data_IF_131046135093
#
_entry.id   IF_131046135093
#
_cell.length_a   1.000
_cell.length_b   1.000
_cell.length_c   1.000
_cell.angle_alpha   90.00
_cell.angle_beta   90.00
_cell.angle_gamma   90.00
#
_symmetry.space_group_name_H-M   'P 1'
#
loop_
_entity.id
_entity.type
_entity.pdbx_description
1 polymer ?
#
# COMPACT_ATOMS: atom_id res chain seq x y z
N UNK A 1 -10.81 14.26 20.44
CA UNK A 1 -9.14 13.70 21.07
C UNK A 1 -9.32 12.32 20.39
N UNK A 2 -7.83 12.02 19.86
CA UNK A 2 -7.70 10.93 19.55
C UNK A 2 -6.66 10.25 20.81
N UNK A 3 -7.44 9.09 21.15
CA UNK A 3 -6.41 8.46 22.18
C UNK A 3 -6.12 7.37 21.95
N UNK A 4 -4.94 6.85 22.36
CA UNK A 4 -4.27 5.24 21.75
C UNK A 4 -3.80 4.72 22.66
N UNK A 5 -4.44 3.53 22.66
CA UNK A 5 -4.20 2.40 23.73
C UNK A 5 -2.74 1.94 23.11
N UNK A 6 -1.93 1.24 23.80
CA UNK A 6 -0.12 0.78 23.95
C UNK A 6 -0.39 -0.97 24.00
N UNK A 7 -0.13 -1.62 23.58
CA UNK A 7 -0.12 -3.32 23.49
C UNK A 7 1.28 -3.78 23.42
N UNK A 8 1.75 -4.58 23.97
CA UNK A 8 2.74 -5.27 23.67
C UNK A 8 1.79 -6.38 22.46
N UNK A 9 3.66 -7.00 21.68
CA UNK A 9 3.25 -7.29 20.49
C UNK A 9 1.80 -9.13 21.18
N UNK A 10 2.61 -9.50 22.07
CA UNK A 10 1.96 -10.43 22.36
C UNK A 10 0.37 -9.94 23.18
N UNK A 11 -0.40 -9.22 22.41
CA UNK A 11 -1.89 -8.57 23.25
C UNK A 11 -2.13 -8.22 24.55
N UNK A 12 -0.70 -7.78 25.37
CA UNK A 12 -1.39 -7.47 26.71
C UNK A 12 -0.95 -5.97 26.44
N UNK A 13 -2.25 -5.50 26.93
CA UNK A 13 -2.49 -4.05 27.26
C UNK A 13 -1.88 -3.41 27.90
N UNK A 14 -0.31 -2.20 27.93
CA UNK A 14 0.11 -2.16 29.20
C UNK A 14 0.07 -0.38 29.13
N UNK A 15 -0.98 0.65 28.90
CA UNK A 15 -1.34 1.91 28.89
C UNK A 15 -2.19 2.35 27.82
N UNK A 16 -2.38 3.76 27.51
CA UNK A 16 -2.76 4.65 27.35
C UNK A 16 -2.31 5.99 26.88
N UNK A 17 -2.50 6.40 25.57
CA UNK A 17 -2.06 8.27 25.39
C UNK A 17 -3.07 8.84 25.36
N UNK A 18 -3.10 9.66 26.27
CA UNK A 18 -4.27 10.69 25.97
C UNK A 18 -3.25 11.81 25.64
N UNK A 19 -2.34 12.28 26.17
CA UNK A 19 -1.98 13.78 26.30
C UNK A 19 -0.47 13.60 25.01
N UNK A 20 -0.30 14.28 24.13
CA UNK A 20 0.59 14.31 22.93
C UNK A 20 0.60 16.01 22.57
N UNK A 21 2.06 16.14 22.12
CA UNK A 21 2.32 17.44 21.15
C UNK A 21 1.65 17.39 19.31
N UNK A 22 1.95 16.31 18.89
CA UNK A 22 1.45 16.11 17.85
C UNK A 22 1.17 14.35 17.25
N UNK A 23 0.26 14.59 16.69
CA UNK A 23 -0.44 13.22 16.48
C UNK A 23 -0.51 13.42 15.00
N UNK A 24 -0.20 11.90 14.47
CA UNK A 24 -0.42 12.04 12.74
C UNK A 24 -0.03 10.46 12.10
N UNK A 25 -1.40 10.56 11.67
CA UNK A 25 -1.96 9.02 11.26
C UNK A 25 -2.24 8.79 9.59
N UNK A 26 -1.90 8.41 8.52
CA UNK A 26 -1.76 8.63 7.30
C UNK A 26 -2.23 7.07 7.02
N UNK A 27 -3.34 6.67 6.56
CA UNK A 27 -3.52 5.69 5.89
C UNK A 27 -3.55 5.74 4.55
N UNK A 28 -2.93 4.34 4.09
CA UNK A 28 -2.79 4.24 2.70
C UNK A 28 -3.22 3.10 2.18
N UNK A 29 -4.11 2.85 0.60
CA UNK A 29 -4.81 2.20 0.47
C UNK A 29 -3.48 1.31 -0.11
N UNK A 30 -2.87 1.69 -1.07
CA UNK A 30 -1.77 0.79 -1.65
C UNK A 30 -0.49 0.73 -1.04
N UNK A 31 -0.20 1.00 0.00
CA UNK A 31 0.87 0.97 1.15
C UNK A 31 0.50 0.84 2.29
N UNK A 32 1.74 0.44 3.06
CA UNK A 32 1.85 0.89 4.84
C UNK A 32 1.04 1.60 5.13
N UNK A 33 0.29 2.10 6.00
CA UNK A 33 -0.21 3.18 7.45
C UNK A 33 1.02 3.67 8.04
N UNK A 34 1.03 4.87 7.67
CA UNK A 34 2.06 5.24 9.37
C UNK A 34 1.25 6.62 10.02
N UNK A 35 1.68 6.11 11.70
CA UNK A 35 1.48 7.18 12.45
C UNK A 35 2.47 7.61 13.06
N UNK A 36 2.73 8.78 13.02
CA UNK A 36 3.66 9.33 14.08
C UNK A 36 3.16 10.15 14.99
N UNK A 37 4.00 9.74 16.28
CA UNK A 37 3.47 10.32 17.84
C UNK A 37 4.70 11.34 18.02
N UNK A 38 4.13 12.68 18.78
CA UNK A 38 5.17 13.29 19.70
C UNK A 38 5.16 13.69 20.54
N UNK A 39 5.05 13.45 21.85
CA UNK A 39 5.62 13.53 23.30
C UNK A 39 6.04 13.80 23.95
N UNK A 40 5.82 14.15 25.43
CA UNK A 40 7.00 14.25 26.33
C UNK A 40 7.74 12.96 26.65
N UNK A 41 8.94 13.30 27.52
CA UNK A 41 9.73 12.11 27.75
C UNK A 41 9.38 11.94 28.72
N UNK A 42 8.14 11.45 29.64
CA UNK A 42 8.14 11.02 30.91
C UNK A 42 8.94 9.43 31.12
N UNK A 43 8.85 8.92 32.13
CA UNK A 43 9.41 7.73 32.32
C UNK A 43 8.17 6.61 31.87
N UNK A 44 7.01 6.86 32.53
CA UNK A 44 5.77 5.95 31.68
C UNK A 44 5.82 5.94 30.55
N UNK A 45 5.92 7.68 29.33
CA UNK A 45 6.13 7.42 28.10
C UNK A 45 7.18 6.46 27.21
N UNK A 46 8.17 6.82 28.25
CA UNK A 46 9.71 5.89 27.38
C UNK A 46 9.03 4.40 27.84
N UNK A 47 9.04 4.13 28.67
CA UNK A 47 8.71 2.37 29.00
C UNK A 47 7.63 2.00 28.38
N UNK A 48 6.78 2.99 27.74
CA UNK A 48 5.44 2.70 26.82
C UNK A 48 5.91 2.75 25.54
N UNK A 49 6.61 3.64 25.05
CA UNK A 49 6.83 3.53 23.39
C UNK A 49 8.14 2.77 23.19
N UNK A 50 8.15 1.52 23.84
CA UNK A 50 9.24 0.74 23.18
C UNK A 50 8.97 -0.19 21.93
N UNK A 51 10.19 -0.47 21.36
CA UNK A 51 10.08 -1.17 19.64
C UNK A 51 9.37 -2.20 20.04
N UNK A 52 8.59 -2.81 19.13
CA UNK A 52 7.55 -3.63 18.20
C UNK A 52 6.37 -3.69 19.33
N UNK A 53 6.30 -2.75 20.56
CA UNK A 53 4.86 -2.33 20.90
C UNK A 53 3.90 -2.12 19.91
N UNK A 54 2.64 -2.30 19.91
CA UNK A 54 1.27 -1.62 18.68
C UNK A 54 0.57 -0.75 19.21
N UNK A 55 0.27 0.71 18.57
CA UNK A 55 -0.40 1.73 19.07
C UNK A 55 -1.40 0.89 18.16
N UNK A 56 -2.94 1.22 19.00
CA UNK A 56 -3.92 1.38 17.97
C UNK A 56 -5.04 2.78 18.79
N UNK A 57 -5.93 2.83 17.92
CA UNK A 57 -6.84 3.95 18.43
C UNK A 57 -7.59 3.29 19.35
N UNK A 58 -8.69 4.26 20.53
CA UNK A 58 -9.55 4.03 21.16
C UNK A 58 -11.00 3.37 20.56
N UNK A 59 -10.89 3.86 19.15
CA UNK A 59 -11.86 4.04 17.91
C UNK A 59 -11.75 2.74 16.98
N UNK A 60 -10.73 2.33 16.80
CA UNK A 60 -10.42 1.41 16.14
C UNK A 60 -9.12 -0.01 16.50
N UNK A 61 -9.41 -0.31 18.00
CA UNK A 61 -8.69 -0.76 18.37
C UNK A 61 -8.04 -2.45 17.84
N UNK A 62 -8.55 -2.96 16.81
CA UNK A 62 -7.93 -4.10 15.59
C UNK A 62 -7.07 -3.28 15.05
N UNK A 63 -7.37 -2.50 14.34
CA UNK A 63 -5.90 -1.51 13.40
C UNK A 63 -4.50 -1.09 14.06
N UNK A 64 -3.83 -1.98 13.91
CA UNK A 64 -2.61 -1.78 15.06
C UNK A 64 -1.14 -1.33 13.92
N UNK A 65 -0.59 -0.46 14.60
CA UNK A 65 0.97 0.98 14.24
C UNK A 65 1.94 -0.25 15.09
N UNK A 66 2.43 -0.80 14.57
CA UNK A 66 3.62 -1.61 15.23
C UNK A 66 4.73 -0.03 15.17
N UNK A 67 5.51 0.18 16.32
CA UNK A 67 6.69 0.75 16.55
C UNK A 67 8.03 0.65 16.37
N UNK A 68 8.88 1.17 14.90
CA UNK A 68 9.46 0.78 14.53
C UNK A 68 10.87 1.86 14.52
N UNK A 69 10.42 3.10 15.07
CA UNK A 69 11.95 4.03 15.16
C UNK A 69 11.12 4.60 16.34
N UNK A 70 12.33 5.15 17.40
CA UNK A 70 11.85 6.17 18.37
C UNK A 70 12.79 6.88 18.46
N UNK A 71 12.57 8.26 18.81
CA UNK A 71 13.69 9.50 18.67
C UNK A 71 13.57 10.13 19.92
N UNK A 72 14.49 10.44 21.09
CA UNK A 72 14.79 11.27 22.14
C UNK A 72 15.50 12.42 21.84
N UNK A 73 15.07 13.58 22.30
CA UNK A 73 15.78 14.97 21.69
C UNK A 73 15.37 15.83 23.21
N UNK A 74 16.16 16.65 22.91
CA UNK A 74 16.14 17.70 24.36
C UNK A 74 16.28 18.63 23.73
N UNK A 75 15.78 19.88 23.85
CA UNK A 75 15.51 21.28 23.52
C UNK A 75 15.06 22.14 24.36
N UNK A 76 14.89 23.66 23.52
CA UNK A 76 14.45 24.67 24.72
C UNK A 76 13.06 24.20 25.38
N UNK A 77 12.14 23.64 24.58
CA UNK A 77 10.96 23.41 25.05
C UNK A 77 10.75 22.37 26.01
N UNK A 78 11.76 21.22 26.34
CA UNK A 78 11.89 19.98 27.30
C UNK A 78 12.35 18.59 26.51
N UNK A 79 12.56 17.90 27.24
CA UNK A 79 12.46 16.76 26.98
C UNK A 79 11.36 15.95 26.15
N UNK A 80 11.66 15.24 24.77
CA UNK A 80 10.59 14.68 23.87
C UNK A 80 10.85 13.43 23.33
N UNK A 81 9.62 12.91 22.88
CA UNK A 81 10.10 11.36 22.35
C UNK A 81 9.02 11.88 20.91
N UNK A 82 9.92 11.26 19.64
CA UNK A 82 9.08 11.18 18.54
C UNK A 82 9.45 9.74 18.11
N UNK A 83 8.13 8.96 17.94
CA UNK A 83 7.85 7.78 17.57
C UNK A 83 7.38 7.91 16.13
N UNK A 84 7.85 6.70 14.86
CA UNK A 84 7.20 6.15 13.76
C UNK A 84 6.60 4.62 14.31
N UNK A 85 5.49 4.35 13.71
CA UNK A 85 4.70 3.08 13.69
C UNK A 85 4.27 3.14 12.85
N UNK A 86 4.36 2.05 11.61
CA UNK A 86 3.87 1.31 10.60
C UNK A 86 2.16 0.22 10.85
N UNK A 87 1.66 0.55 9.93
CA UNK A 87 0.92 -0.42 10.28
C UNK A 87 1.43 -1.83 10.02
N UNK A 88 0.38 -3.21 10.61
CA UNK A 88 0.91 -4.56 11.00
C UNK A 88 1.05 -4.89 9.75
N UNK A 89 0.66 -4.66 8.32
CA UNK A 89 1.23 -5.00 6.98
C UNK A 89 3.36 -4.77 6.84
N UNK A 90 3.47 -4.10 7.40
CA UNK A 90 5.20 -3.70 7.73
C UNK A 90 5.81 -5.16 8.10
N UNK A 91 4.93 -6.27 8.72
CA UNK A 91 5.68 -7.08 8.95
C UNK A 91 5.88 -8.28 8.06
N UNK A 92 5.79 -7.92 6.51
CA UNK A 92 5.67 -8.32 4.98
C UNK A 92 7.16 -7.36 4.67
N UNK A 93 7.64 -6.20 5.29
CA UNK A 93 8.73 -5.82 4.25
C UNK A 93 10.05 -6.35 5.14
N UNK A 94 9.68 -7.44 6.55
CA UNK A 94 11.00 -8.21 7.13
C UNK A 94 11.40 -9.41 6.25
N UNK A 95 10.44 -9.69 5.43
CA UNK A 95 10.64 -10.92 4.18
C UNK A 95 11.05 -10.54 2.95
N UNK A 96 11.45 -11.04 2.31
CA UNK A 96 11.88 -11.61 0.78
C UNK A 96 11.30 -12.73 0.42
N UNK A 97 11.09 -12.79 -0.96
CA UNK A 97 11.14 -13.84 -1.43
C UNK A 97 12.31 -14.29 -1.75
N UNK A 98 12.59 -15.80 -2.32
CA UNK A 98 13.81 -16.25 -2.61
C UNK A 98 14.24 -16.51 -3.66
N UNK A 99 13.26 -18.18 -3.88
CA UNK A 99 13.41 -19.01 -5.39
C UNK A 99 12.46 -17.57 -6.44
N UNK A 100 12.23 -18.07 -7.97
CA UNK A 100 11.06 -18.48 -8.39
C UNK A 100 10.19 -18.82 -8.74
N UNK A 101 8.66 -17.63 -7.94
CA UNK A 101 7.58 -18.66 -7.37
C UNK A 101 6.85 -17.71 -8.28
N UNK A 102 5.62 -18.76 -8.80
CA UNK A 102 4.81 -18.58 -10.09
C UNK A 102 3.47 -18.81 -9.05
N UNK A 103 2.78 -17.99 -9.00
CA UNK A 103 0.94 -18.11 -8.65
C UNK A 103 -0.11 -17.53 -9.74
N UNK A 104 -0.74 -18.27 -10.12
CA UNK A 104 -1.89 -18.28 -10.66
C UNK A 104 -3.57 -18.31 -9.96
N UNK A 105 -4.55 -17.41 -10.39
CA UNK A 105 -5.75 -18.03 -9.83
C UNK A 105 -7.11 -16.42 -9.29
N UNK A 106 -7.40 -16.69 -8.10
CA UNK A 106 -8.16 -15.66 -7.66
C UNK A 106 -7.10 -14.70 -7.16
N UNK A 107 -7.35 -14.02 -7.28
CA UNK A 107 -6.25 -12.46 -6.79
C UNK A 107 -5.77 -12.65 -5.05
N UNK A 108 -7.26 -12.77 -4.05
CA UNK A 108 -6.65 -12.62 -2.57
C UNK A 108 -5.73 -14.19 -2.39
N UNK A 109 -6.73 -15.60 -3.08
CA UNK A 109 -5.19 -16.41 -2.67
C UNK A 109 -4.32 -16.63 -3.44
N UNK A 110 -3.87 -15.62 -4.35
CA UNK A 110 -2.65 -15.72 -4.91
C UNK A 110 -1.75 -15.05 -3.71
N UNK A 111 -2.07 -13.54 -3.15
CA UNK A 111 -1.52 -13.24 -2.24
C UNK A 111 -1.34 -13.99 -0.93
N UNK A 112 -2.37 -14.24 -0.32
CA UNK A 112 -2.18 -15.15 0.40
C UNK A 112 -1.13 -16.12 0.21
N UNK A 113 -1.21 -16.66 -0.60
CA UNK A 113 0.28 -17.87 -0.91
C UNK A 113 1.70 -17.22 -1.11
N UNK A 114 1.32 -16.02 -1.34
CA UNK A 114 3.36 -15.34 -0.83
C UNK A 114 3.22 -15.06 0.78
N UNK A 115 2.22 -14.70 1.33
CA UNK A 115 2.17 -14.34 2.57
C UNK A 115 2.37 -15.07 3.36
N UNK A 116 1.60 -16.45 2.87
CA UNK A 116 1.48 -17.55 3.99
C UNK A 116 3.28 -18.66 3.81
N UNK A 117 3.56 -18.56 2.64
CA UNK A 117 5.25 -19.60 2.27
C UNK A 117 6.18 -18.19 3.06
N UNK A 118 6.04 -17.55 2.99
CA UNK A 118 7.40 -16.86 3.31
C UNK A 118 7.23 -16.13 4.82
N UNK A 119 5.96 -15.88 5.26
CA UNK A 119 5.62 -15.50 6.97
C UNK A 119 4.65 -16.44 8.38
N UNK A 120 4.20 -17.55 6.95
CA UNK A 120 3.54 -18.81 8.32
C UNK A 120 4.05 -20.22 7.90
N UNK A 121 4.00 -20.83 6.41
CA UNK A 121 4.33 -22.06 6.37
C UNK A 121 5.79 -21.82 6.29
N UNK A 122 6.81 -21.63 6.75
CA UNK A 122 7.93 -20.87 6.74
C UNK A 122 9.12 -21.71 7.89
N UNK A 123 10.54 -21.88 7.83
CA UNK A 123 11.10 -22.27 8.67
C UNK A 123 10.67 -21.46 10.21
N UNK A 124 10.94 -22.45 11.23
CA UNK A 124 11.03 -21.54 12.61
C UNK A 124 11.16 -20.05 12.69
N UNK A 125 13.03 -19.81 11.69
CA UNK A 125 13.71 -18.61 11.92
C UNK A 125 13.12 -17.76 11.01
N UNK A 126 11.98 -18.03 10.31
CA UNK A 126 11.31 -16.83 9.29
C UNK A 126 10.09 -16.56 9.64
N UNK A 127 9.50 -17.66 10.52
CA UNK A 127 7.73 -17.99 10.56
C UNK A 127 7.70 -16.63 11.11
N UNK A 128 6.52 -15.85 11.25
CA UNK A 128 6.29 -14.45 12.17
C UNK A 128 4.84 -15.06 13.20
N UNK A 129 4.81 -14.79 14.16
CA UNK A 129 4.52 -15.45 15.23
C UNK A 129 3.01 -14.93 15.46
N UNK A 130 2.10 -15.73 15.77
CA UNK A 130 0.81 -15.04 15.49
C UNK A 130 -0.51 -14.57 14.44
N UNK A 131 0.83 -14.39 13.36
CA UNK A 131 0.35 -14.09 11.78
C UNK A 131 -0.29 -15.49 11.16
N UNK A 132 -1.88 -14.88 10.98
CA UNK A 132 -2.33 -15.82 10.48
C UNK A 132 -3.31 -15.24 9.41
N UNK A 133 -4.32 -16.12 8.16
CA UNK A 133 -4.96 -15.98 7.27
C UNK A 133 -6.30 -15.80 7.32
N UNK A 134 -7.16 -14.79 7.35
CA UNK A 134 -8.60 -15.03 7.32
C UNK A 134 -8.67 -15.20 5.86
N UNK A 135 -10.35 -16.10 6.05
CA UNK A 135 -10.59 -16.27 4.92
C UNK A 135 -10.73 -14.85 3.88
N UNK A 136 -11.40 -15.45 2.72
CA UNK A 136 -11.38 -14.74 0.82
C UNK A 136 -12.42 -13.66 1.54
N UNK A 137 -12.52 -12.69 1.17
CA UNK A 137 -13.72 -11.50 1.29
C UNK A 137 -14.43 -11.79 -0.16
N UNK A 138 -14.30 -12.94 -0.96
CA UNK A 138 -15.32 -12.88 -2.45
C UNK A 138 -14.91 -11.74 -3.34
N UNK A 139 -13.68 -11.02 -3.48
CA UNK A 139 -13.24 -10.39 -4.52
C UNK A 139 -13.41 -11.68 -5.73
N UNK A 140 -13.80 -11.18 -6.12
CA UNK A 140 -13.58 -12.13 -8.31
C UNK A 140 -12.96 -11.59 -9.18
N UNK A 141 -11.96 -11.55 -9.02
CA UNK A 141 -10.03 -11.18 -10.00
C UNK A 141 -9.39 -12.51 -10.32
N UNK A 142 -8.81 -12.64 -11.40
CA UNK A 142 -7.92 -13.48 -11.29
C UNK A 142 -6.68 -12.87 -11.64
N UNK A 143 -5.67 -13.40 -11.14
CA UNK A 143 -4.37 -12.68 -11.77
C UNK A 143 -3.27 -13.96 -11.76
N UNK A 144 -2.06 -13.51 -12.43
CA UNK A 144 -0.96 -14.36 -12.42
C UNK A 144 -0.12 -13.49 -11.88
N UNK A 145 1.14 -13.73 -10.98
CA UNK A 145 2.29 -13.55 -10.61
C UNK A 145 3.54 -14.11 -10.44
N UNK A 146 4.46 -13.74 -10.68
CA UNK A 146 6.07 -14.38 -10.48
C UNK A 146 7.21 -13.28 -10.19
N UNK A 147 7.87 -13.98 -9.30
CA UNK A 147 8.83 -13.01 -8.25
C UNK A 147 9.74 -13.74 -8.25
N UNK A 148 10.68 -13.58 -7.70
CA UNK A 148 12.16 -13.66 -7.30
C UNK A 148 13.17 -12.73 -6.55
N UNK A 149 13.10 -12.89 -5.09
CA UNK A 149 14.50 -12.43 -4.58
C UNK A 149 14.14 -10.53 -4.23
N UNK A 150 12.73 -10.84 -4.01
CA UNK A 150 11.40 -9.49 -4.11
C UNK A 150 11.53 -9.44 -2.68
N UNK A 151 11.40 -8.06 -2.44
CA UNK A 151 10.94 -7.43 -0.74
C UNK A 151 9.43 -7.79 -0.38
N UNK A 152 8.72 -8.63 -0.04
CA UNK A 152 7.44 -9.44 0.54
C UNK A 152 6.40 -8.13 0.02
N UNK A 153 6.61 -7.23 0.93
CA UNK A 153 5.87 -6.25 1.06
C UNK A 153 5.49 -5.21 -0.03
N UNK A 154 6.69 -5.19 -0.84
CA UNK A 154 6.30 -4.16 -1.85
C UNK A 154 6.08 -4.93 -2.55
N UNK A 155 6.25 -6.38 -2.85
CA UNK A 155 5.64 -7.36 -4.20
C UNK A 155 3.85 -7.45 -3.79
N UNK A 156 3.45 -7.06 -2.42
CA UNK A 156 2.17 -7.79 -2.52
C UNK A 156 1.44 -6.43 -2.94
N UNK A 157 1.99 -5.04 -2.35
CA UNK A 157 1.32 -4.14 -2.63
C UNK A 157 1.33 -3.33 -4.36
N UNK A 158 2.44 -4.08 -4.53
CA UNK A 158 2.00 -4.17 -6.65
C UNK A 158 0.76 -4.71 -6.93
N UNK A 159 1.15 -6.12 -6.71
CA UNK A 159 -0.02 -6.73 -6.51
C UNK A 159 -1.25 -6.29 -6.46
N UNK A 160 -1.68 -5.35 -5.27
CA UNK A 160 -2.76 -4.77 -4.68
C UNK A 160 -3.07 -4.15 -5.58
N UNK A 161 -2.05 -2.95 -6.16
CA UNK A 161 -2.22 -2.04 -6.81
C UNK A 161 -2.71 -2.39 -8.27
N UNK A 162 -2.07 -3.57 -8.81
CA UNK A 162 -2.24 -4.25 -10.55
C UNK A 162 -3.70 -4.29 -10.29
N UNK A 163 -4.59 -5.09 -9.18
CA UNK A 163 -5.74 -5.44 -9.29
C UNK A 163 -6.82 -4.72 -8.79
N UNK A 164 -6.22 -3.53 -7.82
CA UNK A 164 -7.27 -2.36 -7.12
C UNK A 164 -7.86 -2.95 -6.03
N UNK A 165 -7.03 -3.69 -5.74
CA UNK A 165 -7.73 -4.26 -3.98
C UNK A 165 -6.43 -3.71 -3.23
N UNK A 166 -6.74 -4.49 -2.11
CA UNK A 166 -5.70 -4.04 -1.07
C UNK A 166 -5.60 -5.07 0.24
N UNK A 167 -4.74 -5.27 1.12
CA UNK A 167 -4.29 -5.97 2.26
C UNK A 167 -4.50 -5.24 3.40
N UNK A 168 -4.11 -5.82 4.62
CA UNK A 168 -4.65 -5.14 6.00
C UNK A 168 -4.50 -6.30 6.79
N UNK A 169 -3.08 -6.05 8.31
CA UNK A 169 -3.16 -6.80 8.95
C UNK A 169 -3.93 -6.58 10.21
N UNK A 170 -4.98 -6.95 10.73
CA UNK A 170 -5.67 -6.78 11.99
C UNK A 170 -5.43 -7.66 13.11
N UNK A 171 -5.52 -7.01 14.59
CA UNK A 171 -5.61 -7.29 15.19
C UNK A 171 -6.82 -8.10 16.20
N UNK A 172 -6.87 -9.24 16.31
CA UNK A 172 -8.00 -10.12 16.66
C UNK A 172 -8.06 -10.41 18.58
N UNK A 173 -8.12 -9.29 19.55
CA UNK A 173 -8.38 -9.60 20.25
C UNK A 173 -8.35 -11.23 21.18
N UNK A 174 -9.70 -11.25 20.55
CA UNK A 174 -10.24 -13.16 21.16
C UNK A 174 -9.07 -13.72 20.93
N UNK A 175 -8.97 -14.27 20.04
CA UNK A 175 -7.73 -14.87 19.20
C UNK A 175 -6.75 -14.87 19.60
N UNK A 176 -6.08 -13.29 19.92
CA UNK A 176 -4.21 -13.01 20.41
C UNK A 176 -4.01 -13.40 18.88
N UNK A 177 -4.65 -13.07 17.81
CA UNK A 177 -4.06 -13.27 16.16
C UNK A 177 -3.55 -11.98 15.74
N UNK A 178 -2.97 -11.93 14.74
CA UNK A 178 -2.77 -10.91 13.27
C UNK A 178 -3.25 -11.58 12.57
N UNK A 179 -4.53 -11.14 11.74
CA UNK A 179 -5.07 -11.94 10.80
C UNK A 179 -5.08 -10.88 9.41
N UNK A 180 -4.86 -12.23 8.56
CA UNK A 180 -4.43 -11.02 7.11
C UNK A 180 -5.73 -10.84 6.35
N UNK A 181 -6.53 -9.58 5.96
CA UNK A 181 -7.24 -9.47 5.29
C UNK A 181 -7.05 -9.21 4.04
N UNK A 182 -8.04 -9.30 3.01
CA UNK A 182 -7.93 -8.69 1.76
C UNK A 182 -9.15 -8.00 1.42
N UNK A 183 -9.46 -7.16 0.99
CA UNK A 183 -10.78 -6.07 0.64
C UNK A 183 -10.18 -4.88 -0.32
N UNK A 184 -11.70 -4.81 -0.88
CA UNK A 184 -12.06 -3.43 -2.22
C UNK A 184 -12.41 -2.24 -1.47
N UNK A 185 -12.36 -1.12 -1.90
CA UNK A 185 -13.10 -0.23 -1.74
C UNK A 185 -14.90 -0.34 -2.64
N UNK A 186 -15.23 0.30 -2.50
CA UNK A 186 -16.96 0.14 -2.96
C UNK A 186 -16.39 1.05 -4.39
N UNK A 187 -17.51 1.18 -5.53
CA UNK A 187 -17.91 1.93 -6.45
C UNK A 187 -18.86 3.22 -6.13
N UNK A 188 -18.76 4.30 -5.80
CA UNK A 188 -19.59 5.26 -5.34
C UNK A 188 -19.53 6.59 -6.38
N UNK A 189 -19.14 6.34 -7.31
CA UNK A 189 -19.18 7.71 -8.69
C UNK A 189 -20.34 7.30 -9.13
N UNK A 190 -20.46 9.21 -9.43
CA UNK A 190 -21.82 9.10 -10.54
C UNK A 190 -21.69 8.00 -11.46
N UNK A 191 -23.11 7.90 -11.68
CA UNK A 191 -23.52 6.51 -13.13
C UNK A 191 -23.35 5.22 -12.54
N UNK A 192 -22.97 5.25 -11.55
CA UNK A 192 -22.84 3.72 -10.67
C UNK A 192 -23.49 3.66 -9.75
N UNK A 193 -23.36 4.41 -8.62
CA UNK A 193 -23.84 4.18 -7.36
C UNK A 193 -25.35 5.81 -7.31
N UNK A 194 -26.14 4.63 -6.71
CA UNK A 194 -27.51 5.23 -6.58
C UNK A 194 -27.65 6.60 -5.65
N UNK A 195 -26.58 6.65 -4.60
CA UNK A 195 -26.06 7.87 -4.00
C UNK A 195 -24.70 8.08 -4.42
N UNK A 196 -24.63 8.45 -5.21
CA UNK A 196 -22.88 8.88 -5.96
C UNK A 196 -22.35 9.99 -4.39
N UNK A 197 -21.14 9.30 -4.11
CA UNK A 197 -20.54 10.61 -3.38
C UNK A 197 -19.61 11.66 -4.77
N UNK A 198 -19.92 13.04 -4.54
CA UNK A 198 -19.49 13.96 -5.81
C UNK A 198 -18.69 15.01 -5.09
N UNK A 199 -17.87 15.39 -5.05
CA UNK A 199 -16.62 16.34 -4.63
C UNK A 199 -16.58 17.55 -5.36
N UNK A 200 -16.99 18.88 -5.65
CA UNK A 200 -16.78 19.87 -6.09
C UNK A 200 -16.52 21.17 -5.16
N UNK A 201 -15.74 22.37 -6.01
CA UNK A 201 -15.76 23.55 -5.28
C UNK A 201 -17.38 24.40 -5.33
N UNK A 202 -18.15 24.24 -6.15
CA UNK A 202 -19.39 24.40 -6.98
C UNK A 202 -20.66 24.09 -5.61
N UNK A 203 -19.61 22.84 -4.99
CA UNK A 203 -20.83 22.37 -4.03
C UNK A 203 -20.61 22.57 -2.85
N UNK A 204 -18.99 23.66 -2.64
CA UNK A 204 -18.86 23.87 -1.39
C UNK A 204 -18.31 22.53 -0.59
N UNK A 205 -18.02 21.93 -0.82
CA UNK A 205 -17.67 20.77 0.08
C UNK A 205 -16.67 20.35 -0.13
N UNK A 206 -15.87 21.08 -0.76
CA UNK A 206 -14.31 21.47 -0.91
C UNK A 206 -13.36 22.63 -0.79
N UNK A 207 -12.68 22.76 0.36
CA UNK A 207 -12.09 24.22 0.95
C UNK A 207 -11.05 24.34 -0.59
N UNK A 208 -9.66 23.18 -0.60
CA UNK A 208 -8.91 23.57 -1.32
C UNK A 208 -8.80 22.50 -2.23
N UNK A 209 -8.50 22.30 -3.51
CA UNK A 209 -8.15 21.74 -4.24
C UNK A 209 -6.75 21.43 -4.97
N UNK A 210 -5.84 20.91 -5.26
CA UNK A 210 -5.06 20.31 -6.41
C UNK A 210 -4.83 19.48 -6.71
N UNK A 211 -4.69 19.71 -8.40
CA UNK A 211 -5.20 18.66 -9.51
C UNK A 211 -3.86 19.08 -9.95
N UNK A 212 -2.91 17.70 -9.74
CA UNK A 212 -1.58 17.42 -11.20
C UNK A 212 -2.50 15.73 -11.92
N UNK A 213 -1.55 16.59 -13.00
CA UNK A 213 -1.47 15.45 -14.41
C UNK A 213 0.14 14.97 -14.34
N UNK A 214 0.64 14.37 -14.05
CA UNK A 214 2.33 14.09 -14.24
C UNK A 214 2.27 12.76 -15.77
N UNK A 215 2.90 13.02 -16.42
CA UNK A 215 3.02 12.24 -17.94
C UNK A 215 4.74 11.93 -17.57
N UNK A 216 5.52 12.12 -16.94
CA UNK A 216 6.85 12.07 -17.27
C UNK A 216 7.46 10.71 -16.63
N UNK A 217 6.23 10.27 -16.08
CA UNK A 217 7.03 8.98 -15.33
C UNK A 217 6.39 7.68 -16.83
N UNK A 218 5.42 8.16 -16.88
CA UNK A 218 4.77 6.89 -17.75
C UNK A 218 5.46 6.39 -19.39
N UNK A 219 5.18 5.25 -19.27
CA UNK A 219 5.50 4.45 -20.19
C UNK A 219 4.48 3.71 -20.54
N UNK A 220 4.22 3.55 -22.30
CA UNK A 220 3.10 2.97 -23.13
C UNK A 220 4.04 1.35 -23.71
N UNK A 221 4.85 1.36 -23.47
CA UNK A 221 5.81 0.18 -24.58
C UNK A 221 6.41 -0.57 -23.92
N UNK A 222 6.50 -2.01 -23.59
CA UNK A 222 7.78 -2.37 -22.78
C UNK A 222 8.76 -3.35 -23.82
N UNK A 223 9.65 -3.14 -23.44
CA UNK A 223 11.26 -4.23 -23.87
C UNK A 223 11.00 -5.23 -23.38
N UNK A 224 10.93 -6.55 -22.82
CA UNK A 224 11.01 -7.60 -21.72
C UNK A 224 12.04 -8.16 -22.17
N UNK A 225 13.18 -7.96 -21.56
CA UNK A 225 14.44 -9.11 -21.47
C UNK A 225 14.65 -10.14 -21.01
N UNK A 226 14.01 -11.16 -21.34
CA UNK A 226 14.11 -12.32 -20.60
C UNK A 226 15.83 -12.89 -20.02
N UNK A 227 15.80 -14.56 -20.30
CA UNK A 227 17.11 -14.95 -20.02
C UNK A 227 17.84 -14.96 -21.36
N UNK A 228 18.99 -15.38 -21.40
CA UNK A 228 19.84 -15.60 -22.80
C UNK A 228 20.97 -13.99 -22.69
N UNK A 229 21.99 -14.02 -23.46
CA UNK A 229 22.93 -12.80 -23.40
C UNK A 229 23.04 -12.09 -25.15
N UNK A 230 23.41 -11.17 -25.06
CA UNK A 230 23.60 -10.59 -26.36
C UNK A 230 22.57 -10.69 -27.14
N UNK A 231 22.64 -10.99 -28.70
CA UNK A 231 21.92 -11.25 -29.99
C UNK A 231 20.91 -12.87 -29.55
N UNK A 232 21.35 -13.49 -28.40
CA UNK A 232 20.43 -14.52 -28.31
C UNK A 232 19.60 -14.38 -26.94
N UNK A 233 19.26 -13.05 -26.26
CA UNK A 233 18.28 -12.95 -25.37
C UNK A 233 17.76 -12.77 -26.12
N UNK A 234 16.26 -13.36 -25.11
CA UNK A 234 15.00 -13.55 -25.62
C UNK A 234 14.23 -12.14 -24.82
N UNK A 235 13.56 -11.50 -26.17
CA UNK A 235 12.99 -10.11 -26.30
C UNK A 235 11.42 -10.43 -26.13
N UNK A 236 10.96 -9.94 -25.65
CA UNK A 236 8.87 -10.22 -25.68
C UNK A 236 8.91 -8.50 -25.51
N UNK A 237 7.94 -8.00 -27.11
CA UNK A 237 7.48 -6.64 -26.71
C UNK A 237 6.02 -6.58 -26.57
N UNK A 238 6.12 -5.63 -25.53
CA UNK A 238 4.55 -5.39 -24.78
C UNK A 238 3.67 -4.06 -25.34
N UNK A 239 2.32 -4.04 -25.41
CA UNK A 239 1.96 -2.66 -25.76
C UNK A 239 2.24 -2.44 -27.50
N UNK A 240 2.52 -2.96 -28.29
CA UNK A 240 3.38 -2.33 -29.49
C UNK A 240 3.18 -1.55 -30.58
N UNK A 241 1.56 -1.62 -30.07
CA UNK A 241 0.51 -1.24 -31.14
C UNK A 241 0.63 0.36 -31.36
N UNK A 242 1.47 1.45 -30.54
CA UNK A 242 1.80 2.93 -30.23
C UNK A 242 2.48 3.63 -31.23
N UNK A 243 2.67 4.69 -31.46
CA UNK A 243 3.50 5.39 -32.44
C UNK A 243 3.47 6.51 -31.95
N UNK A 244 4.73 7.17 -32.67
CA UNK A 244 4.87 8.82 -32.77
C UNK A 244 4.83 9.31 -30.90
N UNK A 245 4.53 10.14 -31.24
CA UNK A 245 4.61 10.96 -29.54
C UNK A 245 3.69 9.94 -28.38
N UNK A 246 2.63 9.31 -28.63
CA UNK A 246 2.47 8.02 -27.52
C UNK A 246 3.13 7.40 -27.64
N UNK A 247 4.33 6.72 -27.73
CA UNK A 247 5.37 5.56 -28.16
C UNK A 247 6.04 5.96 -26.97
N UNK A 248 5.72 5.60 -25.48
CA UNK A 248 6.87 6.11 -24.69
C UNK A 248 7.45 4.84 -24.33
N UNK A 249 8.53 4.34 -24.21
CA UNK A 249 9.22 2.87 -24.42
C UNK A 249 10.02 2.79 -23.24
N UNK A 250 9.91 1.68 -22.28
CA UNK A 250 10.85 0.81 -21.68
C UNK A 250 11.45 -0.23 -21.42
N UNK A 251 12.88 -0.44 -21.19
CA UNK A 251 13.54 -1.73 -21.42
C UNK A 251 13.25 -2.29 -20.13
N UNK A 252 12.93 -3.90 -19.83
CA UNK A 252 12.73 -4.39 -18.36
C UNK A 252 13.44 -5.23 -18.28
N UNK A 253 14.46 -5.53 -17.44
CA UNK A 253 15.56 -6.39 -17.42
C UNK A 253 14.60 -7.28 -16.18
N UNK A 254 14.73 -8.78 -17.09
CA UNK A 254 13.69 -9.81 -16.36
C UNK A 254 14.72 -11.40 -16.53
N UNK A 255 15.70 -10.80 -16.30
CA UNK A 255 16.60 -12.59 -16.48
C UNK A 255 16.50 -13.50 -15.11
N UNK A 256 15.87 -13.10 -14.26
CA UNK A 256 15.57 -13.43 -12.85
C UNK A 256 14.46 -14.28 -13.46
N UNK A 257 13.68 -14.14 -14.38
CA UNK A 257 12.51 -15.03 -15.08
C UNK A 257 13.29 -16.52 -16.27
N UNK A 258 13.36 -16.95 -15.27
CA UNK A 258 13.90 -18.55 -15.85
C UNK A 258 13.04 -19.28 -16.91
N UNK A 259 13.33 -19.92 -18.19
CA UNK A 259 12.46 -20.88 -18.28
C UNK A 259 12.18 -21.90 -17.76
N UNK A 260 13.45 -22.70 -16.94
CA UNK A 260 13.44 -23.83 -16.21
C UNK A 260 13.52 -23.52 -14.66
N UNK A 261 12.85 -23.99 -14.01
CA UNK A 261 12.73 -23.39 -12.36
C UNK A 261 12.14 -24.63 -11.87
N UNK A 262 12.33 -24.69 -10.31
CA UNK A 262 11.84 -25.46 -8.78
C UNK A 262 11.12 -25.08 -8.45
N UNK A 263 9.23 -25.59 -8.41
CA UNK A 263 8.31 -25.67 -7.83
C UNK A 263 8.35 -25.46 -6.48
N UNK A 264 7.00 -25.04 -6.14
CA UNK A 264 6.71 -25.24 -4.45
C UNK A 264 7.25 -26.35 -4.07
N UNK A 265 7.59 -27.88 -4.25
CA UNK A 265 7.62 -28.79 -4.08
C UNK A 265 9.26 -29.45 -4.76
N UNK A 266 10.44 -28.54 -5.32
CA UNK A 266 11.41 -28.75 -5.24
C UNK A 266 11.68 -29.70 -6.43
N UNK A 267 10.46 -29.75 -7.21
CA UNK A 267 10.23 -30.60 -8.58
C UNK A 267 10.47 -29.16 -10.23
N UNK A 268 11.35 -29.72 -10.84
CA UNK A 268 12.05 -29.10 -11.65
C UNK A 268 11.15 -28.78 -12.58
N UNK A 269 10.57 -27.78 -13.13
CA UNK A 269 9.62 -27.82 -14.56
C UNK A 269 10.50 -26.77 -15.30
N UNK A 270 10.09 -27.16 -16.59
CA UNK A 270 10.31 -26.27 -17.77
C UNK A 270 9.38 -26.38 -18.62
N UNK A 271 9.02 -24.82 -18.70
CA UNK A 271 7.74 -24.14 -19.18
C UNK A 271 8.53 -24.21 -21.02
N UNK A 272 6.95 -24.50 -21.64
CA UNK A 272 6.69 -24.41 -23.63
C UNK A 272 7.52 -22.68 -23.53
N UNK A 273 8.20 -22.70 -24.49
CA UNK A 273 7.92 -21.33 -25.26
C UNK A 273 7.39 -20.60 -25.21
N UNK A 274 6.00 -20.47 -25.61
CA UNK A 274 4.69 -20.29 -25.26
C UNK A 274 4.43 -19.83 -23.58
N UNK A 275 4.89 -20.05 -23.06
CA UNK A 275 4.42 -20.19 -21.25
C UNK A 275 5.35 -19.18 -20.84
N UNK A 276 7.15 -19.49 -21.36
CA UNK A 276 7.76 -18.58 -21.20
C UNK A 276 7.75 -16.89 -21.41
N UNK A 277 7.01 -16.85 -23.26
CA UNK A 277 7.12 -15.70 -23.88
C UNK A 277 5.60 -15.07 -22.83
N UNK A 278 4.51 -15.64 -22.19
CA UNK A 278 3.65 -15.36 -21.67
C UNK A 278 4.00 -14.78 -20.07
N UNK A 279 4.69 -15.51 -19.40
CA UNK A 279 5.77 -15.24 -18.34
C UNK A 279 6.28 -13.80 -18.26
N UNK A 280 7.03 -13.70 -19.63
CA UNK A 280 7.87 -11.94 -20.02
C UNK A 280 6.32 -11.37 -20.44
N UNK A 281 5.50 -11.48 -20.87
CA UNK A 281 4.43 -10.37 -21.20
C UNK A 281 4.07 -9.75 -19.39
N UNK A 282 3.50 -11.00 -19.21
CA UNK A 282 2.76 -10.80 -17.42
C UNK A 282 4.15 -9.66 -16.60
N UNK A 283 5.35 -9.98 -16.95
CA UNK A 283 6.06 -8.89 -16.39
C UNK A 283 6.28 -7.86 -16.82
N UNK A 284 6.26 -7.57 -17.90
CA UNK A 284 5.76 -6.23 -19.06
C UNK A 284 4.41 -5.47 -18.64
N UNK A 285 3.50 -6.22 -18.72
CA UNK A 285 2.19 -5.55 -17.68
C UNK A 285 2.16 -5.01 -16.70
N UNK A 286 2.93 -6.00 -15.90
CA UNK A 286 2.89 -5.51 -14.34
C UNK A 286 4.25 -4.03 -14.32
N UNK A 287 5.33 -4.03 -14.76
CA UNK A 287 5.97 -3.03 -15.03
C UNK A 287 5.49 -1.90 -15.66
N UNK A 288 4.22 -2.16 -16.74
CA UNK A 288 4.01 -0.60 -17.20
C UNK A 288 2.82 -0.32 -16.29
N UNK A 289 2.28 -1.34 -15.75
CA UNK A 289 0.79 -0.57 -14.51
C UNK A 289 1.20 0.05 -13.58
N UNK A 290 3.29 -0.03 -13.17
CA UNK A 290 3.43 0.96 -11.97
C UNK A 290 3.96 2.41 -13.12
N UNK A 291 4.17 2.42 -14.33
CA UNK A 291 4.04 3.20 -15.06
C UNK A 291 3.18 4.53 -15.71
N UNK A 292 1.45 4.02 -15.18
CA UNK A 292 0.96 4.86 -15.31
C UNK A 292 0.55 6.65 -15.67
N UNK A 293 -0.22 6.96 -16.65
CA UNK A 293 0.00 9.00 -16.22
C UNK A 293 -0.59 8.73 -14.54
N UNK A 294 -0.27 9.69 -14.05
CA UNK A 294 -0.06 9.97 -12.61
C UNK A 294 -1.36 11.51 -12.56
N UNK A 295 -2.84 10.69 -12.38
CA UNK A 295 -4.02 11.54 -11.97
C UNK A 295 -3.97 11.90 -10.83
N UNK A 296 -3.19 13.21 -9.56
CA UNK A 296 -4.07 12.99 -8.65
C UNK A 296 -5.13 14.72 -8.23
N UNK A 297 -5.96 14.49 -7.27
CA UNK A 297 -6.84 15.55 -6.32
C UNK A 297 -6.16 15.34 -4.94
N UNK A 298 -5.97 15.84 -4.53
CA UNK A 298 -5.70 16.49 -3.08
C UNK A 298 -6.71 17.92 -2.86
N UNK A 299 -7.41 17.35 -1.68
CA UNK A 299 -8.46 18.95 -1.30
C UNK A 299 -8.72 18.62 0.21
N UNK A 300 -8.45 19.36 0.87
CA UNK A 300 -9.22 19.78 1.80
C UNK A 300 -11.01 19.85 1.55
N UNK A 301 -11.31 18.77 2.22
CA UNK A 301 -12.34 18.17 2.59
C UNK A 301 -13.46 19.12 3.74
N UNK A 302 -14.54 19.64 3.19
CA UNK A 302 -15.44 20.55 4.50
C UNK A 302 -16.45 19.16 4.36
N UNK A 303 -16.49 18.72 5.58
CA UNK A 303 -18.01 17.61 5.86
C UNK A 303 -18.80 18.56 6.12
N UNK A 304 -19.40 18.77 4.64
CA UNK A 304 -20.86 19.28 4.74
C UNK A 304 -22.09 19.14 4.37
N UNK A 305 -21.60 17.68 3.17
CA UNK A 305 -22.41 17.11 2.90
C UNK A 305 -22.10 16.01 2.66
N UNK A 306 -20.84 15.35 2.87
CA UNK A 306 -20.41 14.01 2.94
C UNK A 306 -19.17 13.74 3.85
N UNK A 307 -19.13 12.16 5.02
CA UNK A 307 -18.42 12.79 5.95
C UNK A 307 -17.89 11.51 6.09
N UNK A 308 -16.54 11.62 6.03
CA UNK A 308 -15.97 10.40 6.37
C UNK A 308 -15.83 9.29 6.78
N UNK A 309 -15.93 7.77 6.59
CA UNK A 309 -16.25 6.81 7.74
C UNK A 309 -17.59 6.85 7.56
N UNK A 310 -18.49 7.15 7.01
CA UNK A 310 -19.80 7.58 6.97
C UNK A 310 -20.27 7.18 5.52
N UNK A 311 -19.85 8.57 4.58
CA UNK A 311 -20.58 8.49 3.20
C UNK A 311 -19.80 7.74 2.70
N UNK A 312 -18.22 7.95 2.68
CA UNK A 312 -17.03 7.34 2.05
C UNK A 312 -16.50 6.68 3.11
N UNK A 313 -15.24 5.88 2.38
CA UNK A 313 -13.91 5.28 3.05
C UNK A 313 -12.68 5.12 2.14
N UNK A 314 -11.09 5.23 3.05
CA UNK A 314 -10.35 4.85 2.03
C UNK A 314 -10.74 3.20 0.90
N UNK A 315 -10.46 3.87 -0.09
CA UNK A 315 -10.48 2.80 -1.06
C UNK A 315 -11.71 2.72 -1.73
N UNK A 316 -12.74 3.72 -1.85
CA UNK A 316 -13.68 4.19 -2.18
C UNK A 316 -13.58 4.85 -3.29
N UNK A 317 -14.26 4.67 -4.50
CA UNK A 317 -14.24 5.51 -5.84
C UNK A 317 -15.13 6.29 -5.74
N UNK A 318 -15.07 7.50 -5.72
CA UNK A 318 -15.92 8.74 -5.45
C UNK A 318 -15.38 9.64 -6.66
N UNK A 319 -16.58 10.43 -7.49
CA UNK A 319 -16.65 11.35 -8.50
C UNK A 319 -15.82 13.17 -7.67
N UNK A 320 -14.83 13.81 -8.43
CA UNK A 320 -14.30 14.59 -8.42
C UNK A 320 -14.98 15.45 -10.14
N UNK A 321 -15.49 16.84 -9.70
CA UNK A 321 -16.25 17.23 -10.74
C UNK A 321 -15.03 18.92 -10.44
N UNK A 322 -14.90 19.48 -11.66
CA UNK A 322 -14.23 20.74 -11.77
C UNK A 322 -15.23 20.91 -13.25
N UNK A 323 -16.15 22.42 -13.22
CA UNK A 323 -16.09 23.25 -14.43
C UNK A 323 -15.32 24.19 -14.51
N UNK A 324 -14.31 24.15 -14.05
CA UNK A 324 -13.45 25.23 -14.75
C UNK A 324 -12.39 24.43 -15.46
N UNK A 325 -12.23 23.09 -14.95
CA UNK A 325 -11.35 22.58 -16.12
C UNK A 325 -12.39 21.37 -16.98
N UNK A 326 -13.55 21.76 -16.86
CA UNK A 326 -14.88 20.70 -17.90
C UNK A 326 -14.18 19.09 -18.07
N UNK A 327 -14.27 18.95 -16.38
CA UNK A 327 -13.91 17.34 -16.42
C UNK A 327 -14.48 16.83 -14.90
N UNK A 328 -14.94 15.50 -15.67
CA UNK A 328 -15.63 14.91 -14.25
C UNK A 328 -14.83 13.97 -14.20
N UNK A 329 -13.80 13.46 -12.86
CA UNK A 329 -12.68 12.36 -12.81
C UNK A 329 -13.67 11.47 -12.34
N UNK A 330 -13.62 9.97 -12.16
CA UNK A 330 -13.95 9.11 -11.24
C UNK A 330 -12.53 8.35 -10.51
N UNK A 331 -12.41 8.60 -8.99
CA UNK A 331 -11.00 9.07 -8.45
C UNK A 331 -10.98 7.78 -7.44
N UNK A 332 -9.97 6.82 -6.91
CA UNK A 332 -10.30 6.18 -5.56
C UNK A 332 -9.56 6.67 -4.77
N UNK A 333 -10.15 6.88 -3.50
CA UNK A 333 -9.40 7.26 -2.12
C UNK A 333 -8.29 6.97 -1.53
N UNK A 334 -7.38 7.51 -2.30
CA UNK A 334 -5.75 6.05 -1.68
C UNK A 334 -5.27 6.66 -0.65
N UNK A 335 -4.87 7.82 -0.14
CA UNK A 335 -5.38 8.27 1.24
C UNK A 335 -5.82 9.00 1.98
N UNK A 336 -5.62 8.79 3.31
CA UNK A 336 -6.35 9.79 4.46
C UNK A 336 -5.16 9.92 5.34
N UNK A 337 -4.80 11.43 5.90
CA UNK A 337 -4.26 11.76 6.46
C UNK A 337 -5.27 12.53 7.74
N UNK A 338 -5.22 12.11 8.91
CA UNK A 338 -5.71 12.80 10.42
C UNK A 338 -4.43 12.95 10.80
N UNK A 339 -4.43 14.56 11.10
CA UNK A 339 -3.29 15.22 12.24
C UNK A 339 -4.12 16.28 13.09
N UNK A 340 -3.34 15.74 14.42
CA UNK A 340 -3.69 16.16 15.61
C UNK A 340 -2.60 17.19 16.25
N UNK A 341 -2.95 18.40 16.20
CA UNK A 341 -1.84 19.49 16.86
C UNK A 341 -1.88 19.44 18.78
N UNK A 342 -1.26 20.13 19.34
CA UNK A 342 -0.88 20.11 21.19
C UNK A 342 -2.06 21.18 21.09
N UNK A 343 -3.19 21.81 20.92
CA UNK A 343 -4.57 22.61 20.88
C UNK A 343 -5.42 21.86 20.24
N UNK A 344 -5.27 20.46 20.43
CA UNK A 344 -6.03 19.30 19.50
C UNK A 344 -7.45 19.72 19.07
N UNK A 345 -7.08 20.64 17.96
CA UNK A 345 -7.22 21.04 16.52
C UNK A 345 -6.73 19.92 15.65
N UNK A 346 -8.09 18.93 15.35
CA UNK A 346 -8.05 17.65 14.02
C UNK A 346 -7.98 18.16 12.64
N UNK A 347 -7.00 17.70 11.91
CA UNK A 347 -7.15 18.13 10.55
C UNK A 347 -7.22 16.90 9.55
N UNK A 348 -8.30 16.75 8.72
CA UNK A 348 -8.33 15.72 7.71
C UNK A 348 -7.81 15.96 6.25
N UNK A 349 -7.15 15.29 5.76
CA UNK A 349 -6.67 15.21 4.52
C UNK A 349 -6.87 14.42 3.84
N UNK A 350 -7.70 14.27 2.75
CA UNK A 350 -7.52 13.15 1.66
C UNK A 350 -7.41 13.08 0.45
N UNK A 351 -6.42 12.01 0.09
CA UNK A 351 -6.08 12.39 -1.50
C UNK A 351 -6.62 11.36 -2.26
N UNK A 352 -6.80 11.80 -3.27
CA UNK A 352 -7.33 10.64 -4.73
C UNK A 352 -6.50 10.32 -5.68
N UNK A 353 -6.13 9.02 -5.89
CA UNK A 353 -5.54 8.61 -7.42
C UNK A 353 -3.96 8.06 -6.66
N UNK A 354 -3.50 8.75 -7.73
CA UNK A 354 -2.30 8.08 -7.20
C UNK A 354 -1.20 9.21 -7.21
N UNK A 355 -1.04 8.84 -5.77
CA UNK A 355 0.50 10.34 -5.45
C UNK A 355 1.29 10.76 -6.47
N UNK A 356 1.65 11.97 -6.74
CA UNK A 356 2.92 12.34 -7.46
C UNK A 356 3.74 12.12 -7.06
N UNK A 357 4.93 11.03 -7.12
CA UNK A 357 6.00 10.85 -6.36
C UNK A 357 7.24 12.33 -6.19
N UNK A 358 7.07 12.58 -5.08
CA UNK A 358 8.14 13.82 -4.47
C UNK A 358 9.05 13.42 -5.37
N UNK A 359 10.36 14.43 -5.22
CA UNK A 359 11.26 14.53 -5.64
C UNK A 359 12.59 13.55 -4.51
N UNK A 360 12.29 13.17 -2.74
CA UNK A 360 12.33 12.24 -2.03
C UNK A 360 12.21 10.99 -2.61
N UNK A 361 10.86 10.69 -3.16
CA UNK A 361 10.15 9.19 -3.59
C UNK A 361 11.37 9.03 -4.86
N UNK A 362 11.28 10.07 -5.48
CA UNK A 362 12.21 9.53 -6.69
C UNK A 362 13.86 9.40 -6.67
N UNK A 363 14.44 9.77 -5.74
CA UNK A 363 16.01 9.67 -5.40
C UNK A 363 15.61 7.98 -4.61
N UNK A 364 15.10 8.03 -3.48
CA UNK A 364 14.58 6.84 -3.00
C UNK A 364 14.41 5.29 -4.10
N UNK A 365 13.86 5.95 -4.80
CA UNK A 365 13.89 4.33 -6.05
C UNK A 365 15.25 4.26 -6.64
N UNK A 366 16.05 5.11 -6.92
CA UNK A 366 17.20 5.22 -7.80
C UNK A 366 18.01 4.72 -6.77
N UNK A 367 17.96 5.03 -5.40
CA UNK A 367 19.56 4.43 -4.42
C UNK A 367 19.13 3.23 -4.42
N UNK A 368 17.72 2.23 -4.54
CA UNK A 368 17.25 0.83 -4.07
C UNK A 368 17.76 0.39 -5.59
N UNK A 369 18.19 0.65 -6.14
CA UNK A 369 18.65 0.19 -7.54
C UNK A 369 20.15 -0.30 -8.10
#
# INVERSE_FOLDING_TARGET
>A
MIELNVFTYDFERIGTIEHYNHLSIERNYYNRSVLELELDATEQNVELLQKHNVLTTTTNINYGYIITQFQYYDNTEGEHIKVFAYSLNHLFDWRTTLNQERYSGNVETVIKKFIAKHCINTSANRSIPRLVLADNSGINITTESTTTGKNLEEHIFELCQKNEITVDVLMNHVTKRYEVYTWQGENKSEGINENPVKFSKEFENVASIEFAHDTSGYRSVGYVAGEGEGDEREIVVVNDNLSGLDRKEIFIDARDLQSTYKDENDVEVTLTPTEYHQTLTNRGLEKLSEMKVVETFEGEIIDTQFVYGVDYSLGDIVSFRSERLNRILHTRVTSVLISVDGNKKMDLKVSFGNKIPTLLDKIKKVVKK
#
